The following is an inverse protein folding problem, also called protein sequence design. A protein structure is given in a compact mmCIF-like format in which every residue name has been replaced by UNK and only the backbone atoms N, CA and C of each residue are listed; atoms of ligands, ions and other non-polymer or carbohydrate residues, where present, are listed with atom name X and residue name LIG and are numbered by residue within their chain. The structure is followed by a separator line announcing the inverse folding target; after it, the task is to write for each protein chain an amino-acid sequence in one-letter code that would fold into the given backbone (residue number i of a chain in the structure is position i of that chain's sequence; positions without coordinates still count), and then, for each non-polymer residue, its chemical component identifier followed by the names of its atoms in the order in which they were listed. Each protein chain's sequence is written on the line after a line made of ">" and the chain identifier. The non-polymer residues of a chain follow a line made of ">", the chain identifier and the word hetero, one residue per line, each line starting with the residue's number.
data_IF_549376546142
#
_entry.id   IF_549376546142
#
_cell.length_a   1.000
_cell.length_b   1.000
_cell.length_c   1.000
_cell.angle_alpha   90.00
_cell.angle_beta   90.00
_cell.angle_gamma   90.00
#
_symmetry.space_group_name_H-M   'P 1'
#
loop_
_entity.id
_entity.type
_entity.pdbx_description
1 polymer ?
2 non-polymer ?
3 non-polymer ?
4 water ?
#
# COMPACT_ATOMS: atom_id res chain seq x y z
N UNK A 5 -17.54 10.61 -2.23
CA UNK A 5 -17.17 9.50 -1.37
C UNK A 5 -18.07 9.41 -0.14
N UNK A 6 -18.35 8.19 0.31
CA UNK A 6 -19.01 7.98 1.60
C UNK A 6 -18.10 8.46 2.72
N UNK A 7 -18.68 8.59 3.90
CA UNK A 7 -17.92 8.97 5.07
C UNK A 7 -16.72 8.04 5.29
N UNK A 8 -16.94 6.73 5.18
CA UNK A 8 -15.85 5.80 5.40
C UNK A 8 -14.79 5.91 4.30
N UNK A 9 -15.21 6.16 3.06
CA UNK A 9 -14.22 6.31 2.00
C UNK A 9 -13.47 7.64 2.11
N UNK A 10 -14.10 8.68 2.67
CA UNK A 10 -13.35 9.88 2.99
C UNK A 10 -12.23 9.56 3.97
N UNK A 11 -12.55 8.80 5.01
CA UNK A 11 -11.52 8.39 5.96
C UNK A 11 -10.40 7.62 5.26
N UNK A 12 -10.76 6.69 4.37
CA UNK A 12 -9.74 5.97 3.61
C UNK A 12 -8.90 6.92 2.76
N UNK A 13 -9.54 7.90 2.13
CA UNK A 13 -8.77 8.87 1.34
C UNK A 13 -7.80 9.65 2.21
N UNK A 14 -8.22 10.02 3.41
CA UNK A 14 -7.31 10.68 4.33
C UNK A 14 -6.11 9.82 4.68
N UNK A 15 -6.35 8.54 4.98
CA UNK A 15 -5.24 7.61 5.21
C UNK A 15 -4.30 7.60 4.02
N UNK A 16 -4.86 7.47 2.82
CA UNK A 16 -4.05 7.42 1.60
C UNK A 16 -3.18 8.67 1.48
N UNK A 17 -3.78 9.84 1.65
CA UNK A 17 -3.02 11.08 1.61
C UNK A 17 -1.89 11.06 2.64
N UNK A 18 -2.18 10.57 3.86
CA UNK A 18 -1.13 10.51 4.86
C UNK A 18 0.00 9.56 4.43
N UNK A 19 -0.35 8.38 3.90
CA UNK A 19 0.69 7.42 3.52
C UNK A 19 1.58 7.97 2.43
N UNK A 20 1.06 8.91 1.64
CA UNK A 20 1.82 9.54 0.57
C UNK A 20 2.49 10.85 0.98
N UNK A 21 2.39 11.25 2.24
CA UNK A 21 2.87 12.55 2.68
C UNK A 21 4.34 12.51 3.08
N UNK A 22 4.97 13.69 3.13
CA UNK A 22 6.40 13.75 3.44
C UNK A 22 6.69 13.18 4.81
N UNK A 23 5.72 13.28 5.75
CA UNK A 23 5.89 12.76 7.10
C UNK A 23 6.38 11.30 7.12
N UNK A 24 5.95 10.50 6.14
CA UNK A 24 6.29 9.08 6.13
C UNK A 24 7.20 8.69 4.97
N UNK A 25 7.76 9.67 4.24
CA UNK A 25 8.45 9.37 3.00
C UNK A 25 9.67 8.46 3.21
N UNK A 26 10.31 8.54 4.38
CA UNK A 26 11.57 7.81 4.56
C UNK A 26 11.37 6.30 4.47
N UNK A 27 10.18 5.80 4.82
CA UNK A 27 9.87 4.39 4.66
C UNK A 27 8.77 4.10 3.64
N UNK A 28 8.02 5.11 3.20
CA UNK A 28 6.93 4.85 2.26
C UNK A 28 7.37 4.80 0.81
N UNK A 29 8.51 5.40 0.48
CA UNK A 29 8.85 5.62 -0.92
C UNK A 29 8.93 4.34 -1.76
N UNK A 30 9.34 3.16 -1.26
CA UNK A 30 9.32 1.96 -2.13
C UNK A 30 7.91 1.55 -2.55
N UNK A 31 6.88 2.13 -1.94
CA UNK A 31 5.49 1.75 -2.19
C UNK A 31 4.75 2.80 -2.99
N UNK A 32 5.45 3.84 -3.46
CA UNK A 32 4.80 4.92 -4.18
C UNK A 32 4.34 4.49 -5.58
N UNK A 33 5.13 3.65 -6.25
CA UNK A 33 4.90 3.29 -7.64
C UNK A 33 4.97 1.78 -7.81
N UNK A 34 4.43 1.24 -8.90
CA UNK A 34 4.53 -0.22 -9.11
C UNK A 34 5.97 -0.68 -9.12
N UNK A 35 6.21 -1.85 -8.55
CA UNK A 35 7.54 -2.49 -8.67
C UNK A 35 7.87 -2.65 -10.14
N UNK A 36 8.96 -2.02 -10.57
CA UNK A 36 9.46 -2.17 -11.94
C UNK A 36 10.49 -3.30 -11.90
N UNK A 37 9.99 -4.55 -12.03
CA UNK A 37 10.83 -5.71 -11.75
C UNK A 37 12.02 -5.76 -12.70
N UNK A 38 11.81 -5.42 -13.97
CA UNK A 38 12.91 -5.41 -14.94
C UNK A 38 13.96 -4.39 -14.56
N UNK A 39 13.54 -3.18 -14.19
CA UNK A 39 14.52 -2.14 -13.86
C UNK A 39 15.31 -2.50 -12.61
N UNK A 40 14.69 -3.23 -11.68
CA UNK A 40 15.32 -3.58 -10.42
C UNK A 40 16.07 -4.91 -10.48
N UNK A 41 16.05 -5.59 -11.63
CA UNK A 41 16.70 -6.87 -11.76
C UNK A 41 15.97 -8.03 -11.11
N UNK A 42 14.69 -7.87 -10.79
CA UNK A 42 13.93 -8.90 -10.08
C UNK A 42 13.13 -9.74 -11.09
N UNK A 43 13.87 -10.60 -11.80
CA UNK A 43 13.25 -11.25 -12.95
C UNK A 43 12.32 -12.39 -12.55
N UNK A 44 12.24 -12.72 -11.28
CA UNK A 44 11.28 -13.69 -10.77
C UNK A 44 10.09 -13.02 -10.09
N UNK A 45 10.03 -11.68 -10.08
CA UNK A 45 9.03 -10.98 -9.27
C UNK A 45 7.61 -11.35 -9.69
N UNK A 46 7.35 -11.33 -10.99
CA UNK A 46 6.00 -11.61 -11.47
C UNK A 46 5.67 -13.08 -11.53
N UNK A 47 6.64 -13.95 -11.27
CA UNK A 47 6.32 -15.36 -11.07
C UNK A 47 5.90 -15.62 -9.65
N UNK A 48 6.39 -14.82 -8.73
CA UNK A 48 6.10 -14.99 -7.30
C UNK A 48 4.88 -14.20 -6.88
N UNK A 49 4.77 -12.96 -7.36
CA UNK A 49 3.70 -12.03 -6.99
C UNK A 49 2.65 -12.05 -8.09
N UNK A 50 1.47 -12.57 -7.78
CA UNK A 50 0.38 -12.72 -8.76
C UNK A 50 -0.43 -11.44 -8.96
N UNK A 51 -0.49 -10.58 -7.94
CA UNK A 51 -1.36 -9.41 -7.94
C UNK A 51 -0.59 -8.21 -7.41
N UNK A 52 0.20 -7.56 -8.26
CA UNK A 52 0.97 -6.39 -7.81
C UNK A 52 0.05 -5.27 -7.36
N UNK A 53 0.53 -4.49 -6.39
CA UNK A 53 -0.24 -3.36 -5.88
C UNK A 53 0.72 -2.34 -5.29
N UNK A 54 0.34 -1.06 -5.39
CA UNK A 54 1.18 0.04 -4.94
C UNK A 54 0.28 1.24 -4.68
N UNK A 55 0.84 2.25 -4.01
CA UNK A 55 0.00 3.37 -3.59
C UNK A 55 -0.48 4.23 -4.75
N UNK A 56 0.29 4.33 -5.85
CA UNK A 56 -0.23 5.10 -6.97
C UNK A 56 -1.42 4.42 -7.62
N UNK A 57 -1.44 3.09 -7.59
CA UNK A 57 -2.60 2.36 -8.10
C UNK A 57 -3.80 2.52 -7.17
N UNK A 58 -3.58 2.42 -5.86
CA UNK A 58 -4.64 2.71 -4.90
C UNK A 58 -5.19 4.11 -5.13
N UNK A 59 -4.31 5.08 -5.38
CA UNK A 59 -4.75 6.45 -5.57
C UNK A 59 -5.58 6.59 -6.84
N UNK A 60 -5.15 5.95 -7.92
CA UNK A 60 -5.93 5.98 -9.16
C UNK A 60 -7.30 5.35 -8.95
N UNK A 61 -7.36 4.24 -8.22
CA UNK A 61 -8.64 3.59 -7.98
C UNK A 61 -9.55 4.43 -7.09
N UNK A 62 -8.98 5.14 -6.12
CA UNK A 62 -9.78 6.06 -5.32
C UNK A 62 -10.31 7.20 -6.18
N UNK A 63 -9.45 7.78 -7.03
CA UNK A 63 -9.86 8.92 -7.86
C UNK A 63 -10.96 8.51 -8.85
N UNK A 64 -10.89 7.28 -9.35
CA UNK A 64 -11.85 6.77 -10.32
C UNK A 64 -13.09 6.20 -9.68
N UNK A 65 -13.20 6.26 -8.35
CA UNK A 65 -14.34 5.72 -7.61
C UNK A 65 -14.45 4.21 -7.82
N UNK A 66 -13.30 3.55 -7.95
CA UNK A 66 -13.27 2.10 -8.13
C UNK A 66 -13.69 1.40 -6.84
N UNK A 67 -13.20 1.86 -5.69
CA UNK A 67 -13.52 1.22 -4.42
C UNK A 67 -14.97 1.49 -4.05
N UNK A 68 -15.71 0.44 -3.76
CA UNK A 68 -17.08 0.67 -3.36
C UNK A 68 -17.26 0.76 -1.85
N UNK A 69 -16.26 0.35 -1.08
CA UNK A 69 -16.34 0.46 0.38
C UNK A 69 -14.93 0.43 0.95
N UNK A 70 -14.84 0.71 2.26
CA UNK A 70 -13.55 0.77 2.93
C UNK A 70 -12.82 -0.57 2.89
N UNK A 71 -13.58 -1.67 3.05
CA UNK A 71 -12.98 -2.99 3.08
C UNK A 71 -12.22 -3.29 1.78
N UNK A 72 -12.74 -2.85 0.65
CA UNK A 72 -12.07 -3.09 -0.61
C UNK A 72 -10.77 -2.29 -0.70
N UNK A 73 -10.79 -1.05 -0.23
CA UNK A 73 -9.57 -0.24 -0.13
C UNK A 73 -8.55 -0.90 0.77
N UNK A 74 -8.97 -1.29 1.97
CA UNK A 74 -8.05 -1.93 2.91
C UNK A 74 -7.43 -3.18 2.31
N UNK A 75 -8.22 -3.98 1.59
CA UNK A 75 -7.69 -5.20 1.00
C UNK A 75 -6.55 -4.90 0.03
N UNK A 76 -6.65 -3.82 -0.74
CA UNK A 76 -5.58 -3.45 -1.66
C UNK A 76 -4.33 -2.98 -0.91
N UNK A 77 -4.50 -2.13 0.10
CA UNK A 77 -3.33 -1.67 0.85
C UNK A 77 -2.61 -2.85 1.48
N UNK A 78 -3.37 -3.76 2.10
CA UNK A 78 -2.75 -4.90 2.76
C UNK A 78 -2.14 -5.87 1.75
N UNK A 79 -2.73 -5.97 0.56
CA UNK A 79 -2.13 -6.77 -0.51
C UNK A 79 -0.75 -6.25 -0.89
N UNK A 80 -0.61 -4.93 -0.99
CA UNK A 80 0.68 -4.32 -1.24
C UNK A 80 1.71 -4.76 -0.21
N UNK A 81 1.34 -4.71 1.08
CA UNK A 81 2.28 -5.12 2.11
C UNK A 81 2.59 -6.61 2.01
N UNK A 82 1.57 -7.43 1.78
CA UNK A 82 1.76 -8.88 1.71
C UNK A 82 2.71 -9.25 0.58
N UNK A 83 2.62 -8.55 -0.55
CA UNK A 83 3.55 -8.82 -1.65
C UNK A 83 4.98 -8.60 -1.18
N UNK A 84 5.20 -7.55 -0.40
CA UNK A 84 6.53 -7.26 0.12
C UNK A 84 7.00 -8.36 1.07
N UNK A 85 6.11 -8.81 1.97
CA UNK A 85 6.47 -9.88 2.90
C UNK A 85 6.67 -11.22 2.19
N UNK A 86 6.01 -11.43 1.04
CA UNK A 86 6.17 -12.70 0.32
C UNK A 86 7.50 -12.73 -0.42
N UNK A 87 7.88 -11.64 -1.08
CA UNK A 87 8.98 -11.68 -2.04
C UNK A 87 10.34 -11.55 -1.37
N UNK A 88 10.43 -10.78 -0.28
CA UNK A 88 11.69 -10.34 0.31
C UNK A 88 12.03 -11.13 1.58
N UNK A 89 13.31 -11.34 1.88
CA UNK A 89 13.66 -11.96 3.16
C UNK A 89 13.12 -11.14 4.31
N UNK A 90 12.71 -11.78 5.40
CA UNK A 90 12.05 -11.03 6.49
C UNK A 90 12.95 -10.02 7.16
N UNK A 91 14.27 -10.14 7.05
CA UNK A 91 15.19 -9.22 7.68
C UNK A 91 15.65 -8.10 6.76
N UNK A 92 15.08 -8.01 5.56
CA UNK A 92 15.52 -6.99 4.61
C UNK A 92 15.01 -5.60 5.02
N UNK A 93 15.76 -4.57 4.63
CA UNK A 93 15.36 -3.19 4.95
C UNK A 93 13.98 -2.87 4.39
N UNK A 94 13.67 -3.34 3.18
CA UNK A 94 12.41 -2.96 2.55
C UNK A 94 11.23 -3.56 3.33
N UNK A 95 11.45 -4.70 3.98
CA UNK A 95 10.41 -5.29 4.82
C UNK A 95 10.24 -4.48 6.09
N UNK A 96 11.34 -3.99 6.66
CA UNK A 96 11.26 -3.11 7.82
C UNK A 96 10.45 -1.86 7.49
N UNK A 97 10.64 -1.32 6.28
CA UNK A 97 9.86 -0.16 5.84
C UNK A 97 8.40 -0.51 5.66
N UNK A 98 8.10 -1.67 5.07
CA UNK A 98 6.72 -2.12 4.97
C UNK A 98 6.06 -2.21 6.34
N UNK A 99 6.73 -2.83 7.31
CA UNK A 99 6.15 -2.97 8.65
C UNK A 99 5.81 -1.61 9.24
N UNK A 100 6.71 -0.64 9.07
CA UNK A 100 6.47 0.68 9.65
C UNK A 100 5.31 1.38 8.97
N UNK A 101 5.22 1.29 7.64
CA UNK A 101 4.09 1.92 6.96
C UNK A 101 2.79 1.18 7.24
N UNK A 102 2.84 -0.16 7.38
CA UNK A 102 1.61 -0.87 7.72
C UNK A 102 1.15 -0.52 9.13
N UNK A 103 2.09 -0.22 10.03
CA UNK A 103 1.69 0.23 11.36
C UNK A 103 0.94 1.56 11.27
N UNK A 104 1.45 2.50 10.46
CA UNK A 104 0.73 3.75 10.24
C UNK A 104 -0.68 3.46 9.71
N UNK A 105 -0.76 2.60 8.68
CA UNK A 105 -2.04 2.29 8.07
C UNK A 105 -3.02 1.66 9.07
N UNK A 106 -2.59 0.58 9.73
CA UNK A 106 -3.54 -0.18 10.54
C UNK A 106 -4.07 0.63 11.71
N UNK A 107 -3.22 1.42 12.35
CA UNK A 107 -3.71 2.15 13.51
C UNK A 107 -4.69 3.24 13.10
N UNK A 108 -4.49 3.86 11.94
CA UNK A 108 -5.47 4.87 11.52
C UNK A 108 -6.70 4.25 10.86
N UNK A 109 -6.53 3.13 10.16
CA UNK A 109 -7.69 2.42 9.63
C UNK A 109 -8.61 1.99 10.76
N UNK A 110 -8.04 1.58 11.90
CA UNK A 110 -8.86 1.15 13.03
C UNK A 110 -9.72 2.27 13.58
N UNK A 111 -9.37 3.52 13.29
CA UNK A 111 -10.14 4.69 13.74
C UNK A 111 -11.28 5.03 12.79
N UNK A 112 -11.63 4.11 11.90
CA UNK A 112 -12.69 4.35 10.93
C UNK A 112 -14.00 4.74 11.61
N UNK A 113 -14.65 5.82 11.20
CA UNK A 113 -15.97 6.13 11.76
C UNK A 113 -16.98 5.06 11.38
N UNK A 114 -17.76 4.63 12.37
CA UNK A 114 -18.80 3.62 12.15
C UNK A 114 -19.78 3.60 13.31
X LIG B 1 15.96 1.95 -6.09
X LIG B 1 16.85 1.19 -5.32
X LIG B 1 16.41 0.12 -4.58
X LIG B 1 15.06 -0.20 -4.59
X LIG B 1 14.17 0.54 -5.35
X LIG B 1 11.92 -0.55 -4.96
X LIG B 1 10.40 -2.45 -3.79
X LIG B 1 8.51 -2.90 -2.16
X LIG B 1 12.13 -5.09 -3.76
X LIG B 1 14.63 -3.95 -4.53
X LIG B 1 15.98 -4.85 -2.80
X LIG B 1 11.78 -2.59 -3.80
X LIG B 1 14.23 2.96 -7.98
X LIG B 1 13.68 2.34 -6.84
X LIG B 1 14.62 1.62 -6.09
X LIG B 1 12.73 0.48 -5.59
X LIG B 1 10.57 -0.40 -4.94
X LIG B 1 9.84 -1.33 -4.34
X LIG B 1 9.52 -3.40 -3.09
X LIG B 1 9.67 -4.80 -3.25
X LIG B 1 8.94 -5.50 -2.61
X LIG B 1 10.70 -5.34 -4.18
X LIG B 1 10.46 -6.69 -4.23
X LIG B 1 10.56 -4.79 -5.42
X LIG B 1 12.42 -3.78 -3.16
X LIG B 1 13.90 -3.60 -3.13
X LIG B 1 15.83 -4.95 -4.17
X LIG B 1 14.47 -4.46 -2.21
X LIG B 1 12.50 -1.63 -4.39
X LIG B 1 18.35 1.53 -5.30
X LIG B 1 18.75 2.48 -5.88
X LIG B 1 19.24 0.62 -4.56
X LIG B 1 20.75 0.81 -4.44
X LIG B 1 21.35 0.81 -5.82
X LIG B 1 22.80 1.31 -5.86
X LIG B 1 22.99 2.60 -5.12
X LIG B 1 22.33 3.69 -5.82
X LIG B 1 22.50 2.50 -3.71
X LIG B 1 21.03 2.05 -3.65
X LIG C 1 -8.46 -7.47 4.39
#
# INVERSE_FOLDING_TARGET
>A
SMGKLSEQLKHCNGILKELLSKKHAAYAWPFYKPVDASALGLHDYHDIIKHPMDLSTVKRKMENRDYRDAQEFAADVRLMFSNCYKYNPPDHDVVAMARKLQDVFEFRYAKMPD
>B hetero
1 79C C4 C5 C6 C7 C8 C10 C13 C15 C21 C24 C26 C28 C1 O2 C3 N9 N11 C12 N14 C16 O17 C18 F19 F20 N22 C23 C25 C27 N29 C30 O31 N32 C33 C34 C35 N36 C37 C38 C39
>C hetero
1 CL CL
#
